data_IF_719178940059
#
_entry.id   IF_719178940059
#
_cell.length_a   1.000
_cell.length_b   1.000
_cell.length_c   1.000
_cell.angle_alpha   90.00
_cell.angle_beta   90.00
_cell.angle_gamma   90.00
#
_symmetry.space_group_name_H-M   'P 1'
#
loop_
_entity.id
_entity.type
_entity.pdbx_description
1 polymer ?
#
# COMPACT_ATOMS: atom_id res chain seq x y z
N UNK A 1 23.82 -6.10 -0.59
CA UNK A 1 22.22 -5.93 0.02
C UNK A 1 22.11 -4.10 -0.43
N UNK A 2 21.07 -4.62 -1.41
CA UNK A 2 20.83 -2.98 -2.03
C UNK A 2 19.66 -2.12 -0.95
N UNK A 3 20.77 -0.97 -0.99
CA UNK A 3 20.07 0.29 -0.50
C UNK A 3 19.18 0.66 -0.17
N UNK A 4 18.44 0.23 -1.30
CA UNK A 4 17.19 1.17 -1.21
C UNK A 4 16.08 0.30 -0.18
N UNK A 5 15.94 -0.73 0.57
CA UNK A 5 15.12 -1.16 1.94
C UNK A 5 15.65 -0.87 2.90
N UNK A 6 16.61 0.24 3.12
CA UNK A 6 17.47 0.52 4.67
C UNK A 6 16.76 1.64 5.38
N UNK A 7 15.63 2.16 5.23
CA UNK A 7 14.55 3.01 6.12
C UNK A 7 13.42 1.36 6.40
N UNK A 8 13.95 1.29 7.98
CA UNK A 8 12.92 0.74 8.77
C UNK A 8 11.61 1.23 7.95
N UNK A 9 10.52 0.81 7.49
CA UNK A 9 8.81 1.44 7.25
C UNK A 9 8.47 0.97 8.50
N UNK A 10 7.67 1.59 9.22
CA UNK A 10 6.68 1.00 10.33
C UNK A 10 5.70 1.02 9.47
N UNK A 11 4.40 0.23 9.15
CA UNK A 11 3.18 -0.23 8.43
C UNK A 11 2.20 -0.27 9.76
N UNK A 12 1.36 0.57 10.18
CA UNK A 12 0.41 0.68 11.02
C UNK A 12 -0.89 1.25 10.86
N UNK A 13 -1.08 1.53 9.29
CA UNK A 13 -2.18 1.95 8.38
C UNK A 13 -1.96 1.29 6.72
N UNK A 14 -3.17 1.02 6.54
CA UNK A 14 -3.38 0.52 5.39
C UNK A 14 -2.86 0.75 3.74
N UNK A 15 -2.72 2.46 4.22
CA UNK A 15 -1.99 3.72 3.29
C UNK A 15 0.38 3.47 3.56
N UNK A 16 0.61 2.87 4.83
CA UNK A 16 1.47 2.87 4.65
C UNK A 16 2.31 1.53 3.57
N UNK A 17 1.39 0.63 3.54
CA UNK A 17 1.38 -0.63 2.91
C UNK A 17 1.44 -0.03 1.27
N UNK A 18 0.56 0.95 1.33
CA UNK A 18 0.64 1.42 -0.32
C UNK A 18 1.73 2.26 -0.59
N UNK A 19 2.42 3.18 0.36
CA UNK A 19 3.92 3.72 0.08
C UNK A 19 4.91 3.16 0.06
N UNK A 20 4.71 1.85 0.92
CA UNK A 20 5.83 1.23 0.56
C UNK A 20 6.23 0.43 -1.12
N UNK A 21 4.86 -0.23 -1.28
CA UNK A 21 4.21 -0.92 -2.13
C UNK A 21 4.77 0.13 -3.75
N UNK A 22 4.44 1.33 -3.69
CA UNK A 22 4.72 2.37 -4.75
C UNK A 22 6.60 2.55 -4.82
N UNK A 23 7.08 2.41 -3.82
CA UNK A 23 8.51 2.35 -3.85
C UNK A 23 9.16 1.54 -4.25
N UNK A 24 9.05 0.17 -4.04
CA UNK A 24 9.18 -1.14 -4.57
C UNK A 24 9.12 -0.98 -6.40
N UNK A 25 7.81 -0.38 -6.83
CA UNK A 25 7.26 -0.92 -8.43
C UNK A 25 8.27 0.55 -8.82
N UNK A 26 8.58 1.29 -8.23
CA UNK A 26 9.46 2.56 -8.72
C UNK A 26 10.94 2.23 -8.77
N UNK A 27 11.48 1.27 -7.82
CA UNK A 27 12.52 0.91 -7.76
C UNK A 27 12.68 -0.19 -9.10
N UNK A 28 11.71 -0.86 -9.31
CA UNK A 28 11.82 -2.14 -10.57
C UNK A 28 11.89 -1.39 -11.61
N UNK A 29 10.79 -0.26 -12.04
CA UNK A 29 11.33 0.38 -13.38
C UNK A 29 12.28 1.22 -13.49
N UNK A 30 13.06 1.30 -12.58
CA UNK A 30 14.34 2.52 -12.41
C UNK A 30 15.37 1.70 -13.34
N UNK A 31 15.48 0.20 -13.48
CA UNK A 31 16.56 -0.51 -14.20
C UNK A 31 16.22 -0.41 -15.74
N UNK A 32 15.43 0.35 -16.21
CA UNK A 32 15.24 0.40 -18.01
C UNK A 32 14.59 -0.48 -18.55
N UNK A 33 15.19 -2.09 -18.83
CA UNK A 33 14.70 -3.07 -18.81
C UNK A 33 13.22 -3.59 -17.94
N UNK A 34 12.33 -4.00 -18.77
CA UNK A 34 10.83 -4.42 -18.35
C UNK A 34 11.33 -5.91 -18.45
N UNK A 35 11.52 -6.89 -18.04
CA UNK A 35 11.36 -8.74 -17.94
C UNK A 35 9.78 -8.60 -17.84
N UNK A 36 9.74 -9.86 -18.28
CA UNK A 36 8.21 -10.95 -17.94
C UNK A 36 7.99 -10.72 -15.90
N UNK A 37 8.86 -11.43 -15.40
CA UNK A 37 8.93 -11.52 -13.89
C UNK A 37 8.57 -9.99 -13.04
N UNK A 38 9.35 -9.13 -13.89
CA UNK A 38 8.97 -7.44 -12.91
C UNK A 38 7.55 -6.75 -13.41
N UNK A 39 7.39 -7.41 -14.77
CA UNK A 39 5.84 -7.14 -14.86
C UNK A 39 4.80 -7.58 -13.93
N UNK A 40 4.77 -9.28 -13.88
CA UNK A 40 3.79 -10.00 -12.56
C UNK A 40 4.10 -9.21 -11.65
N UNK A 41 5.70 -8.86 -11.42
CA UNK A 41 5.70 -8.75 -9.90
C UNK A 41 4.91 -7.40 -9.71
N UNK A 42 4.91 -6.23 -10.73
CA UNK A 42 4.43 -4.81 -10.59
C UNK A 42 3.21 -5.27 -10.42
N UNK A 43 2.31 -6.05 -11.11
CA UNK A 43 0.74 -6.76 -11.36
C UNK A 43 0.21 -7.08 -9.70
N UNK A 44 1.24 -7.80 -9.44
CA UNK A 44 0.55 -8.26 -8.11
C UNK A 44 1.17 -7.39 -6.81
N UNK A 45 1.71 -6.19 -7.01
CA UNK A 45 2.27 -5.46 -5.74
C UNK A 45 1.02 -4.08 -6.10
N UNK A 46 0.71 -4.11 -7.72
CA UNK A 46 -0.39 -3.05 -7.88
C UNK A 46 -1.76 -3.62 -7.28
N UNK A 47 -1.72 -4.72 -7.56
CA UNK A 47 -3.43 -5.26 -7.12
C UNK A 47 -3.63 -5.10 -5.48
N UNK A 48 -2.37 -5.74 -4.39
CA UNK A 48 -2.39 -5.28 -2.86
C UNK A 48 -2.23 -3.95 -2.73
N UNK A 49 -1.74 -3.16 -2.94
CA UNK A 49 -1.65 -1.59 -3.41
C UNK A 49 -3.41 -1.25 -3.21
N UNK A 50 -3.85 -1.50 -4.39
CA UNK A 50 -5.53 -1.23 -4.55
C UNK A 50 -6.08 -1.60 -3.29
N UNK A 51 -5.82 -3.20 -2.41
CA UNK A 51 -6.94 -3.95 -1.92
C UNK A 51 -6.65 -2.92 -0.46
N UNK A 52 -5.16 -2.35 -0.34
CA UNK A 52 -4.95 -1.90 0.95
C UNK A 52 -5.37 -0.62 0.85
N UNK A 53 -5.99 0.24 -0.02
CA UNK A 53 -6.73 1.57 -1.08
C UNK A 53 -8.22 1.20 -0.04
N UNK A 54 -8.78 0.26 -0.39
CA UNK A 54 -10.34 -0.18 -0.24
C UNK A 54 -10.59 -0.52 1.42
N UNK A 55 -9.68 -1.33 1.88
CA UNK A 55 -9.34 -1.62 3.39
C UNK A 55 -9.51 -0.06 3.80
N UNK A 56 -8.50 0.99 3.70
CA UNK A 56 -7.95 2.13 4.64
C UNK A 56 -9.70 2.82 4.36
N UNK A 57 -10.39 3.14 3.24
CA UNK A 57 -11.59 3.89 3.33
C UNK A 57 -12.68 2.97 3.68
N UNK A 58 -13.00 1.66 3.63
CA UNK A 58 -13.70 0.76 4.93
C UNK A 58 -13.58 1.46 6.31
N UNK A 59 -12.19 0.80 6.53
CA UNK A 59 -12.09 1.63 8.07
C UNK A 59 -12.80 3.04 8.52
N UNK A 60 -12.69 3.95 7.99
CA UNK A 60 -12.79 5.27 7.72
C UNK A 60 -14.04 5.27 7.53
N UNK A 61 -15.17 4.93 6.83
CA UNK A 61 -16.36 4.45 7.00
C UNK A 61 -17.13 4.17 7.79
N UNK A 62 -16.06 3.12 8.93
CA UNK A 62 -17.06 2.43 9.88
C UNK A 62 -16.40 3.12 11.16
N UNK A 63 -15.21 3.73 11.35
CA UNK A 63 -15.39 5.01 12.44
C UNK A 63 -16.33 6.01 12.58
N UNK A 64 -16.28 6.41 11.05
CA UNK A 64 -17.53 7.20 11.23
C UNK A 64 -19.11 6.63 11.61
N UNK A 65 -19.35 5.54 11.19
CA UNK A 65 -20.57 5.36 11.75
C UNK A 65 -20.79 4.87 13.27
N UNK A 66 -19.34 4.66 13.93
CA UNK A 66 -19.46 4.51 15.04
C UNK A 66 -19.21 5.65 16.11
N UNK A 67 -18.33 6.86 15.36
CA UNK A 67 -18.58 7.97 16.38
C UNK A 67 -20.24 8.35 16.15
N UNK A 68 -20.95 8.49 15.15
CA UNK A 68 -22.30 8.68 14.63
C UNK A 68 -23.33 7.98 16.38
N UNK A 69 -22.96 6.96 16.69
CA UNK A 69 -23.81 5.91 17.19
C UNK A 69 -23.43 6.35 18.49
N UNK A 70 -22.36 6.35 19.11
CA UNK A 70 -21.29 7.60 20.32
C UNK A 70 -21.89 8.37 20.84
N UNK A 71 -22.31 9.27 19.57
CA UNK A 71 -22.96 10.59 19.62
C UNK A 71 -24.56 10.64 20.27
N UNK A 72 -25.00 9.59 19.91
CA UNK A 72 -26.75 9.25 20.11
C UNK A 72 -26.97 8.85 21.27
N UNK A 73 -25.35 8.20 22.35
CA UNK A 73 -26.17 7.67 23.83
C UNK A 73 -25.58 9.62 24.94
#
# INVERSE_FOLDING_TARGET
MNRHFTKKIRINKPQDIRRMIAKVINILLQDGEMTIDKAKTIATLSNTALKSMELGDLADRMNKIEELLENQE
#
